data_IF_343263992750
#
_entry.id   IF_343263992750
#
_cell.length_a   1.000
_cell.length_b   1.000
_cell.length_c   1.000
_cell.angle_alpha   90.00
_cell.angle_beta   90.00
_cell.angle_gamma   90.00
#
_symmetry.space_group_name_H-M   'P 1'
#
loop_
_entity.id
_entity.type
_entity.pdbx_description
1 polymer ?
#
# COMPACT_ATOMS: atom_id res chain seq x y z
N UNK A 1 -23.07 -20.15 57.64
CA UNK A 1 -22.81 -18.95 56.19
C UNK A 1 -21.97 -18.15 56.17
N UNK A 2 -21.38 -17.10 57.27
CA UNK A 2 -20.39 -16.11 56.63
C UNK A 2 -18.52 -16.36 56.00
N UNK A 3 -18.40 -18.12 56.85
CA UNK A 3 -17.41 -18.32 55.82
C UNK A 3 -17.39 -18.96 54.36
N UNK A 4 -18.40 -19.34 53.68
CA UNK A 4 -18.61 -19.98 52.63
C UNK A 4 -18.60 -18.71 51.69
N UNK A 5 -19.05 -17.72 52.15
CA UNK A 5 -19.27 -16.68 50.99
C UNK A 5 -18.30 -15.57 50.70
N UNK A 6 -17.48 -15.58 51.90
CA UNK A 6 -15.69 -15.20 51.20
C UNK A 6 -14.95 -16.29 50.50
N UNK A 7 -14.94 -17.76 50.38
CA UNK A 7 -14.50 -18.63 50.05
C UNK A 7 -14.98 -18.26 48.29
N UNK A 8 -16.37 -18.18 48.25
CA UNK A 8 -17.18 -17.55 47.22
C UNK A 8 -16.63 -16.32 46.27
N UNK A 9 -16.25 -15.33 46.94
CA UNK A 9 -15.39 -14.19 46.80
C UNK A 9 -13.93 -14.23 46.48
N UNK A 10 -13.52 -15.08 46.94
CA UNK A 10 -11.96 -15.23 46.89
C UNK A 10 -12.13 -16.22 45.27
N UNK A 11 -12.72 -16.76 45.24
CA UNK A 11 -12.49 -17.61 43.94
C UNK A 11 -12.98 -16.63 42.77
N UNK A 12 -14.22 -16.24 42.98
CA UNK A 12 -14.34 -15.28 42.28
C UNK A 12 -13.17 -13.75 41.39
N UNK A 13 -13.21 -13.80 42.65
CA UNK A 13 -11.65 -13.22 42.57
C UNK A 13 -10.61 -13.28 41.83
N UNK A 14 -10.27 -14.56 42.43
CA UNK A 14 -9.05 -15.43 41.57
C UNK A 14 -9.16 -15.96 40.18
N UNK A 15 -10.70 -15.93 39.88
CA UNK A 15 -11.50 -16.31 38.56
C UNK A 15 -11.18 -14.94 37.21
N UNK A 16 -11.23 -14.22 38.00
CA UNK A 16 -10.92 -12.58 37.50
C UNK A 16 -9.99 -11.77 37.07
N UNK A 17 -8.99 -12.24 38.11
CA UNK A 17 -7.59 -11.87 37.80
C UNK A 17 -6.48 -12.88 36.99
N UNK A 18 -7.51 -14.22 36.66
CA UNK A 18 -7.15 -15.13 35.01
C UNK A 18 -7.23 -15.19 34.10
N UNK A 19 -8.39 -14.13 33.70
CA UNK A 19 -9.30 -13.37 32.79
C UNK A 19 -8.05 -12.49 32.25
N UNK A 20 -7.30 -11.92 33.15
CA UNK A 20 -6.77 -10.56 32.77
C UNK A 20 -4.95 -10.43 32.04
N UNK A 21 -4.54 -11.48 31.25
CA UNK A 21 -3.57 -11.41 30.74
C UNK A 21 -4.10 -11.93 28.88
N UNK A 22 -5.52 -11.16 28.28
CA UNK A 22 -5.15 -11.14 27.02
C UNK A 22 -3.66 -10.91 26.49
N UNK A 23 -2.86 -11.14 26.16
CA UNK A 23 -1.83 -11.17 25.01
C UNK A 23 -2.09 -11.27 23.73
N UNK A 24 -1.85 -9.76 23.10
CA UNK A 24 -2.09 -9.81 21.51
C UNK A 24 -1.03 -10.74 20.62
N UNK A 25 -1.49 -11.69 20.43
CA UNK A 25 -0.54 -12.12 19.55
C UNK A 25 -0.06 -11.58 18.28
N UNK A 26 0.57 -10.95 18.01
CA UNK A 26 0.81 -10.57 16.36
C UNK A 26 1.36 -11.78 15.59
N UNK A 27 0.47 -12.13 14.79
CA UNK A 27 0.47 -13.08 13.44
C UNK A 27 1.49 -12.25 12.37
N UNK A 28 2.79 -11.93 12.23
CA UNK A 28 3.82 -11.62 11.27
C UNK A 28 4.00 -12.71 9.89
N UNK A 29 3.37 -12.37 9.00
CA UNK A 29 3.24 -13.02 7.64
C UNK A 29 4.82 -12.28 7.01
N UNK A 30 5.54 -13.26 6.05
CA UNK A 30 6.89 -12.49 5.34
C UNK A 30 6.14 -12.38 4.02
N UNK A 31 6.31 -10.89 3.35
CA UNK A 31 5.87 -10.91 1.80
C UNK A 31 7.61 -10.42 1.15
N UNK A 32 7.78 -11.22 1.00
CA UNK A 32 9.43 -11.54 -0.02
C UNK A 32 9.19 -11.37 -1.70
N UNK A 33 10.55 -11.45 -2.22
CA UNK A 33 10.46 -11.46 -3.63
C UNK A 33 10.11 -12.99 -4.25
N UNK A 34 10.07 -14.12 -3.35
CA UNK A 34 9.80 -15.42 -3.49
C UNK A 34 8.10 -15.45 -3.31
N UNK A 35 7.52 -14.56 -2.46
CA UNK A 35 5.70 -13.99 -2.56
C UNK A 35 5.42 -12.97 -3.95
N UNK A 36 6.35 -12.82 -4.37
CA UNK A 36 6.01 -12.11 -5.74
C UNK A 36 5.94 -10.35 -5.41
N UNK A 37 6.69 -9.97 -4.55
CA UNK A 37 7.32 -8.93 -4.44
C UNK A 37 8.15 -8.01 -4.78
N UNK A 38 8.24 -7.35 -6.19
CA UNK A 38 9.54 -7.45 -7.01
C UNK A 38 10.75 -6.69 -6.30
N UNK A 39 10.69 -5.59 -5.24
CA UNK A 39 11.76 -5.08 -4.52
C UNK A 39 11.77 -4.95 -3.18
N UNK A 40 12.58 -4.77 -2.63
CA UNK A 40 12.34 -5.35 -0.79
C UNK A 40 12.10 -4.09 -0.54
N UNK A 41 13.09 -2.89 -1.56
CA UNK A 41 12.98 -1.43 -1.02
C UNK A 41 11.78 -1.00 -1.12
N UNK A 42 10.47 -0.91 -0.19
CA UNK A 42 9.42 -0.38 -0.09
C UNK A 42 9.00 1.08 0.16
N UNK A 43 9.08 2.14 -0.60
CA UNK A 43 8.61 3.42 -0.42
C UNK A 43 7.82 4.06 -0.03
N UNK A 44 6.24 2.89 -0.36
CA UNK A 44 5.19 3.63 0.19
C UNK A 44 4.10 2.07 0.16
N UNK A 45 3.11 2.68 1.24
CA UNK A 45 2.00 1.18 1.16
C UNK A 45 0.97 2.31 1.41
N UNK A 46 -0.30 1.87 0.42
CA UNK A 46 -1.60 2.32 0.18
C UNK A 46 -2.87 1.26 0.26
N UNK A 47 -3.70 0.98 1.35
CA UNK A 47 -4.68 0.38 1.27
C UNK A 47 -6.03 1.43 0.41
N UNK A 48 -6.21 1.09 -0.61
CA UNK A 48 -6.95 1.69 -1.56
C UNK A 48 -8.53 1.43 -0.60
N UNK A 49 -9.45 2.04 -1.85
CA UNK A 49 -10.87 1.95 -1.32
C UNK A 49 -11.73 0.29 -1.58
N UNK A 50 -10.87 -0.56 -2.38
CA UNK A 50 -11.16 -2.02 -2.49
C UNK A 50 -10.80 -2.84 -1.63
N UNK A 51 -10.37 -2.40 -0.83
CA UNK A 51 -8.97 -3.27 0.31
C UNK A 51 -8.29 -3.68 -0.62
N UNK A 52 -7.17 -3.31 -1.33
CA UNK A 52 -6.11 -3.80 -2.11
C UNK A 52 -5.35 -2.93 -1.32
N UNK A 53 -4.30 -3.66 -1.50
CA UNK A 53 -2.90 -3.32 -0.76
C UNK A 53 -1.63 -2.74 -1.86
N UNK A 54 -1.40 -1.45 -2.36
CA UNK A 54 -0.32 -0.88 -3.13
C UNK A 54 1.04 -0.85 -2.60
N UNK A 55 2.10 -1.30 -2.78
CA UNK A 55 3.50 -1.38 -2.68
C UNK A 55 4.20 -0.73 -3.70
N UNK A 56 4.83 0.99 -3.01
CA UNK A 56 5.93 1.42 -3.80
C UNK A 56 6.96 0.94 -3.80
N UNK A 57 7.86 0.75 -4.80
CA UNK A 57 9.06 -0.35 -4.64
C UNK A 57 10.19 0.89 -5.33
N UNK A 58 11.68 -0.08 -5.81
CA UNK A 58 12.60 0.39 -6.14
C UNK A 58 12.16 -0.04 -7.85
N UNK A 59 11.76 -1.29 -7.77
CA UNK A 59 11.47 -2.08 -9.24
C UNK A 59 10.24 -2.03 -9.33
N UNK A 60 9.30 -0.99 -10.08
CA UNK A 60 7.63 -1.75 -9.77
C UNK A 60 6.83 -1.44 -8.86
N UNK A 61 5.24 -0.87 -8.88
CA UNK A 61 4.46 -0.99 -8.32
C UNK A 61 3.71 -2.69 -8.10
N UNK A 62 3.52 -2.69 -6.59
CA UNK A 62 2.57 -4.07 -6.59
C UNK A 62 1.68 -4.09 -5.79
N UNK A 63 0.59 -4.89 -6.37
CA UNK A 63 -0.79 -5.18 -5.93
C UNK A 63 -1.17 -6.48 -5.10
N UNK A 64 -1.31 -6.20 -3.93
CA UNK A 64 -1.41 -7.19 -3.09
C UNK A 64 -2.86 -7.53 -2.36
N UNK A 65 -3.45 -8.73 -2.95
CA UNK A 65 -4.98 -8.93 -2.75
C UNK A 65 -5.06 -9.88 -1.95
N UNK A 66 -4.00 -9.58 -0.73
CA UNK A 66 -4.45 -11.15 0.39
C UNK A 66 -3.51 -12.18 0.15
N UNK A 67 -3.67 -12.30 -1.15
CA UNK A 67 -3.03 -14.12 -1.48
C UNK A 67 -1.90 -13.75 -2.44
N UNK A 68 -2.10 -13.05 -3.67
CA UNK A 68 -0.99 -12.68 -4.37
C UNK A 68 -0.75 -11.62 -4.88
N UNK A 69 0.53 -11.31 -5.04
CA UNK A 69 0.65 -10.17 -6.16
C UNK A 69 1.27 -10.24 -7.36
N UNK A 70 0.90 -8.71 -7.69
CA UNK A 70 0.61 -8.38 -9.21
C UNK A 70 1.87 -7.32 -9.50
N UNK A 71 2.26 -7.33 -10.12
CA UNK A 71 3.89 -6.09 -10.35
C UNK A 71 3.60 -5.32 -12.03
N UNK A 72 3.14 -4.11 -11.37
CA UNK A 72 2.62 -3.21 -12.98
C UNK A 72 4.33 -2.22 -12.82
N UNK A 73 5.05 -3.21 -14.41
CA UNK A 73 6.50 -2.20 -14.35
C UNK A 73 6.38 -1.19 -15.88
N UNK A 74 7.63 -0.54 -15.56
CA UNK A 74 7.77 -0.15 -17.11
C UNK A 74 8.09 -0.40 -18.47
N UNK A 75 7.80 0.30 -19.76
CA UNK A 75 7.96 -0.61 -20.35
C UNK A 75 8.17 0.14 -21.97
N UNK A 76 8.37 -0.29 -23.13
CA UNK A 76 8.90 0.59 -23.79
C UNK A 76 8.31 0.82 -24.70
N UNK A 77 8.13 2.88 -24.93
CA UNK A 77 6.90 2.95 -25.64
C UNK A 77 6.23 1.80 -26.99
N UNK A 78 5.41 2.30 -26.74
CA UNK A 78 4.78 1.62 -28.28
C UNK A 78 3.94 0.22 -27.86
N UNK A 79 3.62 -0.64 -26.76
CA UNK A 79 3.56 -2.21 -26.67
C UNK A 79 2.83 -1.83 -25.41
N UNK A 80 1.81 -1.23 -24.93
CA UNK A 80 0.90 -1.20 -24.04
C UNK A 80 0.87 -0.29 -22.45
N UNK A 81 -0.25 -0.23 -21.44
CA UNK A 81 -0.01 0.65 -20.34
C UNK A 81 1.06 -0.08 -19.64
N UNK A 82 1.83 0.99 -19.51
CA UNK A 82 3.39 1.24 -18.88
C UNK A 82 3.49 2.06 -17.75
N UNK A 83 3.87 1.89 -16.56
CA UNK A 83 4.66 2.95 -15.64
C UNK A 83 5.41 3.82 -16.09
N UNK A 84 5.56 5.03 -16.32
CA UNK A 84 6.62 6.27 -16.28
C UNK A 84 8.18 6.13 -16.04
N UNK A 85 8.29 5.13 -15.03
CA UNK A 85 9.39 4.75 -14.38
C UNK A 85 8.94 3.37 -13.66
N UNK A 86 10.29 2.56 -13.34
CA UNK A 86 9.95 1.30 -12.33
C UNK A 86 10.84 1.65 -10.89
N UNK A 87 11.03 3.32 -10.77
CA UNK A 87 11.38 3.47 -9.24
C UNK A 87 10.29 4.76 -9.25
N UNK A 88 9.57 3.94 -7.63
CA UNK A 88 8.03 4.45 -7.47
C UNK A 88 8.27 5.33 -6.01
N UNK A 89 8.34 6.62 -5.94
CA UNK A 89 8.31 7.07 -4.43
C UNK A 89 7.32 7.10 -4.02
N UNK A 90 6.00 7.95 -4.49
CA UNK A 90 4.33 7.71 -3.55
C UNK A 90 3.71 6.63 -4.77
N UNK A 91 2.30 7.08 -3.70
CA UNK A 91 1.30 6.18 -4.29
C UNK A 91 -0.12 6.92 -3.37
N UNK A 92 -1.08 6.94 -4.76
CA UNK A 92 -1.61 7.72 -3.83
C UNK A 92 -3.67 7.38 -4.73
N UNK A 93 -4.57 7.28 -4.10
CA UNK A 93 -5.87 6.76 -4.78
C UNK A 93 -6.92 8.44 -4.52
N UNK A 94 -7.09 8.90 -5.94
CA UNK A 94 -8.00 9.72 -6.24
C UNK A 94 -9.43 9.16 -5.89
N UNK A 95 -10.50 10.30 -6.16
CA UNK A 95 -11.83 9.80 -5.83
C UNK A 95 -12.61 9.64 -6.63
N UNK A 96 -11.97 8.91 -7.88
CA UNK A 96 -12.38 8.06 -8.86
C UNK A 96 -12.24 7.11 -8.44
N UNK A 97 -11.16 6.18 -7.39
CA UNK A 97 -10.51 5.07 -7.27
C UNK A 97 -9.49 5.16 -8.52
N UNK A 98 -8.52 5.88 -8.99
CA UNK A 98 -7.88 6.02 -9.87
C UNK A 98 -6.56 5.95 -8.66
N UNK A 99 -5.37 5.13 -9.52
CA UNK A 99 -3.90 4.92 -9.08
C UNK A 99 -3.16 6.16 -9.49
N UNK A 100 -2.94 7.07 -8.95
CA UNK A 100 -1.84 7.77 -8.80
C UNK A 100 -0.22 7.58 -8.39
N UNK A 101 0.65 7.34 -9.48
CA UNK A 101 2.06 6.97 -9.13
C UNK A 101 2.93 8.02 -8.82
N UNK A 102 3.40 8.43 -8.36
CA UNK A 102 5.07 9.22 -8.56
C UNK A 102 6.02 8.20 -8.75
N UNK A 103 7.02 8.62 -9.68
CA UNK A 103 7.95 8.19 -10.11
C UNK A 103 9.32 9.03 -10.26
N UNK A 104 10.56 8.67 -10.83
CA UNK A 104 11.37 9.53 -11.00
C UNK A 104 11.38 10.45 -12.30
N UNK A 105 10.59 9.45 -13.08
CA UNK A 105 10.58 10.84 -14.28
C UNK A 105 9.41 11.16 -14.40
N UNK A 106 8.44 10.96 -13.92
CA UNK A 106 7.14 11.65 -14.15
C UNK A 106 6.01 10.51 -13.21
N UNK A 107 4.84 11.22 -13.65
CA UNK A 107 3.66 10.99 -12.70
C UNK A 107 2.79 9.87 -13.48
N UNK A 108 1.78 8.32 -13.43
CA UNK A 108 1.47 8.06 -14.36
C UNK A 108 0.38 7.74 -13.81
N UNK A 109 -0.76 7.74 -13.75
CA UNK A 109 -2.28 7.43 -13.49
C UNK A 109 -2.97 6.59 -13.83
N UNK A 110 -2.96 5.23 -13.42
CA UNK A 110 -3.85 4.19 -13.29
C UNK A 110 -4.97 4.23 -13.04
N UNK A 111 -5.78 3.54 -14.11
CA UNK A 111 -7.31 3.37 -13.60
C UNK A 111 -7.95 2.09 -13.58
N UNK A 112 -7.73 1.97 -12.53
CA UNK A 112 -8.26 0.31 -12.16
C UNK A 112 -9.24 -0.22 -12.68
N UNK A 113 -10.21 0.49 -13.45
CA UNK A 113 -11.40 -0.49 -14.04
C UNK A 113 -11.23 -0.67 -15.32
N UNK A 114 -10.14 0.09 -16.24
CA UNK A 114 -9.30 -0.44 -17.60
C UNK A 114 -8.82 -0.93 -17.58
N UNK A 115 -7.63 -0.76 -16.95
CA UNK A 115 -6.19 -1.24 -16.62
C UNK A 115 -5.40 -0.44 -17.18
N UNK A 116 -6.08 1.00 -17.84
CA UNK A 116 -4.93 2.05 -18.38
C UNK A 116 -3.95 2.54 -18.21
N UNK A 117 -3.41 3.13 -18.34
CA UNK A 117 -1.77 3.82 -18.06
C UNK A 117 -1.54 5.20 -18.71
N UNK A 118 -2.27 6.33 -18.09
CA UNK A 118 -1.36 7.38 -18.26
C UNK A 118 -0.30 8.34 -17.89
N UNK A 119 0.55 8.38 -18.88
CA UNK A 119 1.40 8.96 -17.61
C UNK A 119 2.01 10.43 -18.54
N UNK A 120 2.14 11.34 -17.35
CA UNK A 120 2.58 12.87 -17.22
C UNK A 120 3.94 12.96 -17.19
N UNK A 121 4.77 13.90 -18.17
CA UNK A 121 6.25 13.65 -17.95
C UNK A 121 6.33 15.51 -17.94
N UNK A 122 7.25 15.99 -17.15
CA UNK A 122 7.69 17.02 -17.14
C UNK A 122 8.48 17.81 -18.35
N UNK A 123 7.81 19.02 -19.03
CA UNK A 123 8.67 19.43 -20.13
C UNK A 123 9.40 20.39 -19.58
N UNK A 124 10.39 20.11 -19.68
CA UNK A 124 11.76 21.45 -18.63
C UNK A 124 11.53 22.61 -19.66
N UNK A 125 11.16 22.70 -21.10
CA UNK A 125 11.34 23.67 -22.23
C UNK A 125 9.85 24.87 -21.75
N UNK A 126 8.78 24.59 -21.48
CA UNK A 126 7.69 25.30 -21.34
C UNK A 126 8.01 25.55 -19.78
N UNK A 127 9.06 26.20 -19.27
CA UNK A 127 8.71 26.62 -18.11
C UNK A 127 9.07 28.03 -18.65
N UNK A 128 8.05 28.93 -18.46
CA UNK A 128 7.18 30.40 -18.78
C UNK A 128 8.56 30.67 -17.46
N UNK A 129 9.31 31.83 -17.16
CA UNK A 129 9.77 32.44 -16.66
C UNK A 129 9.25 32.98 -14.96
N UNK A 130 7.67 32.93 -14.97
CA UNK A 130 7.07 33.25 -13.64
C UNK A 130 7.22 32.38 -12.57
N UNK A 131 7.88 31.36 -12.83
CA UNK A 131 7.65 30.32 -11.11
C UNK A 131 6.49 29.40 -11.41
N UNK A 132 5.27 29.09 -12.30
CA UNK A 132 4.17 28.56 -11.44
C UNK A 132 4.25 27.70 -13.10
N UNK A 133 4.17 25.84 -12.62
CA UNK A 133 4.31 25.07 -13.87
C UNK A 133 2.64 24.81 -13.75
N UNK A 134 2.31 24.70 -15.09
CA UNK A 134 0.47 23.66 -15.63
C UNK A 134 1.42 22.14 -15.74
N UNK A 135 1.31 21.26 -15.57
CA UNK A 135 1.62 20.18 -15.78
C UNK A 135 0.40 19.81 -16.83
N UNK A 136 0.50 19.52 -18.39
CA UNK A 136 -0.51 18.87 -19.16
C UNK A 136 -0.49 17.43 -19.23
#
# INVERSE_FOLDING_TARGET
MRFVRKYILLCICILHACIAFAQVNYIAGQLDNTSGLSNSCINGVLQDSDDLVWLATWDGLNLYNGTSMHVFNYGKAGSGSYLSSNVIYNINEDRDGNIWVGTVEGISKLNKQTGNISNYFYDTRRVNTNGFVTAV
#
